data_IF_261929329288
#
_entry.id   IF_261929329288
#
_cell.length_a   1.000
_cell.length_b   1.000
_cell.length_c   1.000
_cell.angle_alpha   90.00
_cell.angle_beta   90.00
_cell.angle_gamma   90.00
#
_symmetry.space_group_name_H-M   'P 1'
#
loop_
_entity.id
_entity.type
_entity.pdbx_description
1 polymer ?
#
# COMPACT_ATOMS: atom_id res chain seq x y z
N UNK A 1 -7.69 -12.92 20.37
CA UNK A 1 -6.75 -13.35 19.36
C UNK A 1 -6.94 -12.89 17.99
N UNK A 2 -5.55 -11.59 18.17
CA UNK A 2 -5.18 -11.06 17.12
C UNK A 2 -4.56 -11.76 15.56
N UNK A 3 -5.13 -11.28 14.59
CA UNK A 3 -4.74 -11.81 12.81
C UNK A 3 -3.11 -11.64 12.42
N UNK A 4 -3.23 -13.00 13.17
CA UNK A 4 -1.68 -12.85 12.75
C UNK A 4 -1.70 -13.86 11.27
N UNK A 5 -0.09 -13.46 10.91
CA UNK A 5 0.30 -14.06 9.24
C UNK A 5 1.29 -15.14 9.81
N UNK A 6 1.51 -16.35 9.26
CA UNK A 6 2.40 -17.05 9.09
C UNK A 6 3.37 -16.77 8.29
N UNK A 7 4.41 -15.86 8.18
CA UNK A 7 5.39 -15.59 7.09
C UNK A 7 6.67 -16.09 7.15
N UNK A 8 6.67 -17.56 6.36
CA UNK A 8 7.83 -18.80 6.26
C UNK A 8 8.18 -19.36 7.93
N UNK A 9 7.09 -19.13 9.15
CA UNK A 9 7.96 -19.63 10.58
C UNK A 9 7.82 -18.65 10.85
N UNK A 10 7.75 -17.38 11.10
CA UNK A 10 8.03 -15.87 11.70
C UNK A 10 5.90 -15.42 11.87
N UNK A 11 5.41 -15.98 12.52
CA UNK A 11 4.15 -15.34 13.16
C UNK A 11 5.04 -13.81 13.18
N UNK A 12 3.71 -13.25 12.54
CA UNK A 12 3.35 -11.46 12.31
C UNK A 12 2.44 -10.69 12.37
N UNK A 13 2.13 -9.67 13.01
CA UNK A 13 0.79 -8.80 13.33
C UNK A 13 0.22 -8.92 11.64
N UNK A 14 -1.11 -9.03 11.04
CA UNK A 14 -0.63 -8.45 10.24
C UNK A 14 -0.96 -7.31 9.18
N UNK A 15 -1.56 -5.91 10.72
CA UNK A 15 -0.94 -5.27 10.30
C UNK A 15 -0.21 -4.55 10.05
N UNK A 16 1.08 -5.30 10.41
CA UNK A 16 2.56 -4.84 10.29
C UNK A 16 2.56 -5.65 8.70
N UNK A 17 2.43 -6.75 8.09
CA UNK A 17 2.66 -7.43 6.66
C UNK A 17 1.92 -6.26 5.85
N UNK A 18 0.39 -5.58 6.03
CA UNK A 18 -0.51 -5.09 5.16
C UNK A 18 0.54 -3.29 4.96
N UNK A 19 1.27 -2.74 6.27
CA UNK A 19 1.65 -1.82 6.47
C UNK A 19 3.02 -2.32 5.36
N UNK A 20 3.47 -3.19 5.48
CA UNK A 20 5.03 -3.48 4.85
C UNK A 20 4.46 -3.23 3.31
N UNK A 21 3.29 -4.01 2.67
CA UNK A 21 3.07 -3.56 1.52
C UNK A 21 2.58 -2.66 1.10
N UNK A 22 2.66 -2.15 1.52
CA UNK A 22 1.96 -0.62 1.38
C UNK A 22 3.26 0.04 1.22
N UNK A 23 4.36 0.25 1.98
CA UNK A 23 5.48 0.38 1.61
C UNK A 23 6.14 -0.05 0.59
N UNK A 24 5.56 -0.81 -0.35
CA UNK A 24 6.47 -1.67 -1.69
C UNK A 24 6.04 -0.41 -2.89
N UNK A 25 4.64 -0.21 -2.54
CA UNK A 25 4.01 0.80 -3.70
C UNK A 25 4.08 2.43 -3.44
N UNK A 26 4.52 2.79 -2.12
CA UNK A 26 4.61 4.10 -1.78
C UNK A 26 6.00 5.40 -2.51
N UNK A 27 7.16 4.07 -3.16
CA UNK A 27 8.29 4.89 -4.03
C UNK A 27 7.46 5.04 -5.45
N UNK A 28 6.74 4.19 -5.80
CA UNK A 28 6.12 4.87 -7.11
C UNK A 28 5.10 5.35 -7.00
N UNK A 29 4.28 5.59 -5.89
CA UNK A 29 3.47 7.33 -5.76
C UNK A 29 4.00 8.35 -5.74
N UNK A 30 5.16 8.25 -4.93
CA UNK A 30 6.10 9.28 -4.49
C UNK A 30 6.65 10.23 -6.49
N UNK A 31 7.14 8.98 -6.69
CA UNK A 31 7.90 9.37 -8.14
C UNK A 31 7.17 10.15 -9.27
N UNK A 32 5.58 9.26 -9.27
CA UNK A 32 4.71 9.68 -10.13
C UNK A 32 4.55 11.30 -9.99
N UNK A 33 4.36 11.54 -8.22
CA UNK A 33 3.84 12.79 -7.66
C UNK A 33 4.50 13.84 -8.18
N UNK A 34 6.47 13.11 -8.31
CA UNK A 34 7.05 14.44 -8.29
C UNK A 34 6.82 14.71 -10.07
N UNK A 35 6.68 13.73 -10.86
CA UNK A 35 6.71 13.75 -12.10
C UNK A 35 5.36 14.46 -12.67
N UNK A 36 4.28 14.62 -12.32
CA UNK A 36 2.82 15.25 -12.30
C UNK A 36 3.26 16.75 -11.51
N UNK A 37 3.41 17.20 -10.77
CA UNK A 37 4.10 18.33 -9.75
C UNK A 37 5.08 18.99 -11.11
N UNK A 38 6.18 18.30 -11.65
CA UNK A 38 6.79 19.02 -12.92
C UNK A 38 5.60 19.09 -14.03
N UNK A 39 4.65 18.81 -14.04
CA UNK A 39 3.95 18.65 -15.02
C UNK A 39 4.38 18.01 -16.21
N UNK A 40 4.42 16.61 -16.03
CA UNK A 40 4.19 15.74 -16.57
C UNK A 40 3.40 14.80 -16.82
N UNK A 41 2.32 14.78 -15.63
CA UNK A 41 1.09 14.56 -15.38
C UNK A 41 0.16 13.55 -16.73
N UNK A 42 0.11 14.69 -17.59
CA UNK A 42 -0.51 14.01 -18.75
C UNK A 42 -0.10 13.04 -20.27
N UNK A 43 1.45 12.64 -19.93
CA UNK A 43 2.34 12.03 -21.01
C UNK A 43 2.08 10.70 -20.13
N UNK A 44 1.88 9.92 -21.56
CA UNK A 44 2.13 8.69 -20.97
C UNK A 44 3.53 8.02 -21.00
N UNK A 45 4.05 6.73 -20.31
CA UNK A 45 5.43 6.67 -19.80
C UNK A 45 6.45 6.45 -21.39
N UNK A 46 6.28 5.88 -22.75
CA UNK A 46 6.73 6.38 -23.59
C UNK A 46 6.99 7.98 -23.86
N UNK A 47 6.13 8.61 -23.71
CA UNK A 47 6.19 10.07 -23.88
C UNK A 47 7.01 10.74 -22.82
N UNK A 48 6.94 10.81 -21.83
CA UNK A 48 7.73 10.88 -20.57
C UNK A 48 9.30 10.76 -20.76
N UNK A 49 9.53 9.65 -21.31
CA UNK A 49 11.12 8.97 -21.74
C UNK A 49 11.28 10.09 -22.78
N UNK A 50 11.08 10.37 -23.78
CA UNK A 50 10.97 10.85 -25.02
C UNK A 50 11.08 12.27 -25.11
N UNK A 51 10.61 12.96 -24.51
CA UNK A 51 10.44 14.04 -23.47
C UNK A 51 11.68 14.30 -22.64
N UNK A 52 12.78 13.73 -22.51
CA UNK A 52 13.71 13.43 -21.12
C UNK A 52 12.85 13.79 -19.65
N UNK A 53 11.74 14.16 -19.33
CA UNK A 53 10.92 14.13 -17.94
C UNK A 53 11.45 12.81 -17.12
N UNK A 54 11.57 11.38 -17.37
CA UNK A 54 11.95 10.66 -17.03
C UNK A 54 13.11 9.45 -17.70
N UNK A 55 13.96 8.98 -17.72
CA UNK A 55 14.77 7.91 -18.25
C UNK A 55 14.32 6.59 -18.51
N UNK A 56 14.93 5.34 -18.92
CA UNK A 56 14.08 4.22 -19.74
C UNK A 56 13.98 3.59 -18.12
N UNK A 57 15.30 3.38 -17.38
CA UNK A 57 15.36 2.80 -16.17
C UNK A 57 13.97 2.81 -15.64
N UNK A 58 14.18 4.54 -15.22
CA UNK A 58 12.50 4.85 -13.89
C UNK A 58 11.48 4.59 -14.74
N UNK A 59 11.12 4.33 -16.20
CA UNK A 59 9.89 3.86 -16.67
C UNK A 59 9.59 2.84 -16.73
N UNK A 60 10.79 2.07 -16.35
CA UNK A 60 10.60 0.63 -16.60
C UNK A 60 10.54 0.12 -14.96
N UNK A 61 11.05 0.34 -14.30
CA UNK A 61 10.37 0.63 -12.11
C UNK A 61 9.52 0.72 -12.01
N UNK A 62 8.75 1.68 -12.46
CA UNK A 62 7.23 2.33 -12.70
C UNK A 62 6.18 1.49 -12.92
N UNK A 63 6.55 0.79 -14.35
CA UNK A 63 5.56 0.64 -14.91
C UNK A 63 5.61 -1.13 -14.27
N UNK A 64 6.89 -1.58 -14.28
CA UNK A 64 7.03 -2.82 -13.04
C UNK A 64 5.95 -2.92 -11.85
N UNK A 65 6.19 -1.96 -11.02
CA UNK A 65 4.99 -1.96 -10.08
C UNK A 65 3.80 -1.82 -10.48
N UNK A 66 3.31 -1.26 -11.68
CA UNK A 66 1.66 -1.29 -12.09
C UNK A 66 1.52 -2.93 -12.55
N UNK A 67 2.14 -3.55 -13.18
CA UNK A 67 2.31 -5.01 -13.59
C UNK A 67 1.81 -5.64 -12.37
N UNK A 68 2.72 -5.31 -11.13
CA UNK A 68 2.61 -6.16 -9.57
C UNK A 68 1.46 -6.02 -9.53
N UNK A 69 0.61 -4.57 -9.86
CA UNK A 69 -0.88 -3.79 -9.03
C UNK A 69 -2.05 -4.98 -10.45
N UNK A 70 -1.84 -5.66 -10.98
CA UNK A 70 -2.23 -6.33 -11.70
C UNK A 70 -2.73 -5.93 -13.52
N UNK A 71 -2.09 -4.50 -13.58
CA UNK A 71 -2.50 -4.26 -14.99
C UNK A 71 -1.52 -5.04 -16.12
N UNK A 72 -2.48 -5.02 -17.03
CA UNK A 72 -1.42 -5.64 -18.31
C UNK A 72 -0.73 -4.58 -19.02
N UNK A 73 0.08 -4.67 -19.53
CA UNK A 73 1.52 -4.05 -20.34
C UNK A 73 0.66 -2.79 -21.31
N UNK A 74 -0.30 -3.37 -22.31
CA UNK A 74 -1.31 -2.95 -22.91
C UNK A 74 -2.12 -1.58 -22.50
N UNK A 75 -2.39 -1.72 -20.96
CA UNK A 75 -3.24 -0.65 -20.14
C UNK A 75 -2.17 -0.15 -19.80
N UNK A 76 -1.08 0.50 -19.55
CA UNK A 76 0.06 0.46 -19.25
C UNK A 76 0.70 1.50 -20.25
N UNK A 77 0.53 0.84 -21.35
CA UNK A 77 1.39 1.36 -22.55
C UNK A 77 0.67 2.79 -22.92
N UNK A 78 -0.96 2.72 -22.88
CA UNK A 78 -1.80 4.32 -23.12
C UNK A 78 -1.83 4.97 -21.77
N UNK A 79 -1.42 4.39 -20.45
CA UNK A 79 -1.80 5.09 -19.58
C UNK A 79 -0.97 6.34 -19.15
N UNK A 80 -1.54 7.49 -18.74
CA UNK A 80 -1.18 8.75 -18.32
C UNK A 80 -0.20 8.32 -17.09
N UNK A 81 0.98 9.53 -16.30
CA UNK A 81 1.26 9.09 -15.70
C UNK A 81 0.54 9.78 -14.60
N UNK A 82 -0.31 10.20 -14.38
CA UNK A 82 -1.40 11.26 -13.77
C UNK A 82 -2.22 9.30 -13.31
N UNK A 83 -2.51 9.11 -14.62
CA UNK A 83 -3.70 7.65 -13.91
C UNK A 83 -2.75 6.50 -13.11
N UNK A 84 -1.28 6.35 -13.70
CA UNK A 84 -0.23 5.35 -13.08
C UNK A 84 -0.46 5.76 -10.99
N UNK A 85 -0.24 7.82 -11.30
CA UNK A 85 -0.27 7.81 -9.73
C UNK A 85 -1.50 7.45 -8.97
N UNK A 86 -2.79 7.25 -9.55
CA UNK A 86 -3.93 7.15 -9.29
C UNK A 86 -4.08 5.64 -8.24
N UNK A 87 -3.72 4.56 -9.48
CA UNK A 87 -3.18 3.10 -9.22
C UNK A 87 -1.85 2.65 -7.90
N UNK A 88 -1.30 3.58 -7.83
CA UNK A 88 -0.32 4.18 -6.72
C UNK A 88 -0.74 3.82 -5.57
N UNK A 89 -1.70 4.91 -5.62
CA UNK A 89 -2.51 5.87 -4.42
C UNK A 89 -3.22 4.99 -3.83
N UNK A 90 -4.23 4.29 -5.02
CA UNK A 90 -5.48 3.15 -4.35
C UNK A 90 -4.62 2.30 -3.97
N UNK A 91 -3.96 2.05 -4.50
CA UNK A 91 -2.94 0.15 -3.46
C UNK A 91 -1.98 0.68 -2.16
N UNK A 92 -1.80 1.82 -2.08
CA UNK A 92 -1.39 2.42 -0.91
C UNK A 92 -2.31 2.36 0.58
N UNK A 93 -3.43 3.19 0.09
CA UNK A 93 -4.82 3.45 0.47
C UNK A 93 -5.61 2.35 0.84
N UNK A 94 -5.50 1.18 0.09
CA UNK A 94 -6.13 -0.14 0.67
C UNK A 94 -5.88 -0.61 1.12
N UNK A 95 -4.25 -0.93 1.19
CA UNK A 95 -3.46 -1.76 2.33
C UNK A 95 -3.46 -0.94 3.64
N UNK A 96 -3.08 0.42 3.55
CA UNK A 96 -3.11 1.33 5.04
C UNK A 96 -3.87 1.21 5.83
N UNK A 97 -5.27 1.36 4.72
CA UNK A 97 -6.96 1.02 5.25
C UNK A 97 -6.70 -0.31 5.98
N UNK A 98 -6.64 -1.51 5.26
CA UNK A 98 -6.51 -2.88 5.47
C UNK A 98 -5.62 -2.93 6.99
N UNK A 99 -4.66 -2.29 6.97
CA UNK A 99 -4.26 -2.40 8.51
C UNK A 99 -4.43 -1.70 9.71
N UNK A 100 -5.02 -0.56 9.29
CA UNK A 100 -5.94 0.03 10.32
C UNK A 100 -7.31 -0.70 11.04
N UNK A 101 -8.30 -1.38 10.17
CA UNK A 101 -8.70 -2.38 10.05
C UNK A 101 -8.78 -3.67 11.21
N UNK A 102 -7.78 -4.07 10.86
CA UNK A 102 -6.76 -5.22 11.49
C UNK A 102 -6.22 -4.91 12.71
N UNK A 103 -5.83 -3.65 13.09
CA UNK A 103 -4.86 -2.76 14.30
C UNK A 103 -5.96 -2.49 15.18
N UNK A 104 -7.25 -2.17 14.83
CA UNK A 104 -8.80 -2.05 15.42
C UNK A 104 -9.25 -3.20 15.83
N UNK A 105 -9.10 -4.48 15.67
CA UNK A 105 -9.58 -5.72 15.39
C UNK A 105 -8.89 -6.35 16.39
N UNK A 106 -7.52 -6.42 16.09
CA UNK A 106 -5.84 -6.28 17.57
C UNK A 106 -6.44 -5.93 18.83
N UNK A 107 -7.31 -4.55 19.16
CA UNK A 107 -7.13 -3.69 20.44
C UNK A 107 -8.41 -4.20 21.09
N UNK A 108 -9.52 -4.41 20.01
CA UNK A 108 -11.05 -5.07 20.62
C UNK A 108 -11.02 -6.58 21.21
N UNK A 109 -10.34 -7.50 20.62
CA UNK A 109 -9.96 -8.33 20.91
C UNK A 109 -8.98 -8.57 22.41
N UNK A 110 -7.68 -7.74 22.59
CA UNK A 110 -7.17 -7.80 23.52
C UNK A 110 -8.02 -6.69 24.80
N UNK A 111 -8.91 -5.94 24.31
CA UNK A 111 -9.28 -5.02 25.47
C UNK A 111 -10.75 -6.56 25.99
N UNK A 112 -11.40 -7.50 25.33
CA UNK A 112 -12.21 -8.32 25.35
C UNK A 112 -11.48 -9.60 26.19
N UNK A 113 -10.30 -9.61 26.34
CA UNK A 113 -9.77 -11.17 26.93
C UNK A 113 -9.35 -10.17 28.07
N UNK A 114 -9.20 -8.92 28.58
CA UNK A 114 -9.13 -8.08 29.90
C UNK A 114 -10.57 -8.42 30.85
N UNK A 115 -11.36 -9.57 30.61
CA UNK A 115 -12.94 -9.43 31.42
C UNK A 115 -12.60 -10.49 32.12
N UNK A 116 -11.56 -10.95 32.79
CA UNK A 116 -11.84 -11.66 34.24
C UNK A 116 -10.85 -11.46 35.43
N UNK A 117 -10.85 -10.59 35.86
CA UNK A 117 -10.47 -10.32 37.46
C UNK A 117 -11.24 -10.61 38.38
N UNK A 118 -11.72 -11.93 39.06
CA UNK A 118 -13.20 -12.06 39.26
C UNK A 118 -12.57 -11.56 40.92
N UNK A 119 -13.05 -10.38 41.68
CA UNK A 119 -12.73 -9.80 42.98
C UNK A 119 -13.77 -8.70 42.89
N UNK A 120 -14.98 -8.55 42.53
CA UNK A 120 -16.65 -7.50 43.18
C UNK A 120 -16.37 -8.55 44.59
N UNK A 121 -15.78 -8.04 45.72
CA UNK A 121 -16.39 -8.78 46.89
C UNK A 121 -17.10 -7.62 47.27
N UNK A 122 -18.83 -7.89 47.03
CA UNK A 122 -19.83 -7.73 48.48
C UNK A 122 -19.42 -8.33 49.31
N UNK A 123 -19.53 -6.82 49.96
CA UNK A 123 -19.57 -7.43 51.66
C UNK A 123 -21.06 -6.90 51.82
N UNK A 124 -21.43 -7.97 52.00
CA UNK A 124 -23.05 -7.75 53.21
C UNK A 124 -22.93 -7.03 54.45
#
# INVERSE_FOLDING_TARGET
>A
KGVELNMGGTWMPASTVMTGIANQFRPGLTGCTQIVDGGGGSLTFAQAVGANVIDAPTSAQLQGGLLALGLTQAQIDVMTIVEAQGYYQGAVSKYDGTALILQDQEADNEATGSGITPNLKCKF
#
